data_IF_198512554873
#
_entry.id   IF_198512554873
#
_cell.length_a   1.000
_cell.length_b   1.000
_cell.length_c   1.000
_cell.angle_alpha   90.00
_cell.angle_beta   90.00
_cell.angle_gamma   90.00
#
_symmetry.space_group_name_H-M   'P 1'
#
loop_
_entity.id
_entity.type
_entity.pdbx_description
1 polymer ?
#
# COMPACT_ATOMS: atom_id res chain seq x y z
N UNK A 1 -8.37 34.88 -1.85
CA UNK A 1 -7.02 34.70 -3.03
C UNK A 1 -7.12 33.12 -3.58
N UNK A 2 -6.86 33.09 -4.61
CA UNK A 2 -6.27 31.74 -5.65
C UNK A 2 -4.74 31.66 -5.39
N UNK A 3 -4.81 30.76 -4.43
CA UNK A 3 -3.13 30.07 -4.42
C UNK A 3 -2.91 29.49 -5.93
N UNK A 4 -1.90 30.33 -6.64
CA UNK A 4 -1.60 29.48 -7.81
C UNK A 4 -0.65 28.69 -7.63
N UNK A 5 -0.61 27.30 -7.51
CA UNK A 5 0.23 26.36 -7.75
C UNK A 5 1.09 25.92 -8.83
N UNK A 6 2.69 26.24 -9.08
CA UNK A 6 3.22 25.48 -10.04
C UNK A 6 2.23 24.44 -10.78
N UNK A 7 2.83 24.41 -12.08
CA UNK A 7 2.08 23.44 -12.40
C UNK A 7 2.81 21.98 -12.29
N UNK A 8 3.90 21.94 -12.44
CA UNK A 8 4.88 20.87 -11.93
C UNK A 8 4.74 20.33 -10.46
N UNK A 9 4.63 21.27 -9.54
CA UNK A 9 4.18 20.56 -8.06
C UNK A 9 2.59 19.98 -8.09
N UNK A 10 1.74 20.76 -9.18
CA UNK A 10 0.23 19.71 -9.78
C UNK A 10 0.96 18.04 -10.08
N UNK A 11 1.79 18.30 -10.90
CA UNK A 11 1.80 17.21 -11.73
C UNK A 11 2.38 15.98 -10.33
N UNK A 12 3.36 16.43 -9.65
CA UNK A 12 4.35 15.66 -8.82
C UNK A 12 3.01 15.28 -7.90
N UNK A 13 2.60 15.84 -7.45
CA UNK A 13 1.53 15.61 -6.43
C UNK A 13 0.46 14.48 -6.83
N UNK A 14 0.49 14.47 -7.99
CA UNK A 14 -0.79 13.87 -8.55
C UNK A 14 0.55 12.04 -8.93
N UNK A 15 1.18 12.06 -9.52
CA UNK A 15 2.23 11.41 -9.28
C UNK A 15 2.64 10.08 -8.28
N UNK A 16 2.77 11.48 -7.36
CA UNK A 16 3.00 10.32 -5.81
C UNK A 16 1.55 9.91 -5.59
N UNK A 17 0.58 10.22 -5.43
CA UNK A 17 -0.91 9.52 -5.13
C UNK A 17 -1.24 8.55 -6.42
N UNK A 18 -0.76 8.29 -7.36
CA UNK A 18 -0.98 6.74 -8.63
C UNK A 18 0.22 6.37 -8.61
N UNK A 19 1.26 6.50 -7.83
CA UNK A 19 2.70 5.88 -8.38
C UNK A 19 2.72 5.12 -6.57
N UNK A 20 2.64 6.04 -5.86
CA UNK A 20 3.10 5.18 -4.25
C UNK A 20 1.81 5.17 -3.69
N UNK A 21 0.64 5.30 -4.08
CA UNK A 21 -1.01 5.21 -3.39
C UNK A 21 -0.82 6.46 -1.91
N UNK A 22 0.04 7.30 -2.35
CA UNK A 22 -0.59 7.71 -0.33
C UNK A 22 -1.74 8.70 -0.37
N UNK A 23 -2.05 8.71 0.39
CA UNK A 23 -3.49 9.60 0.84
C UNK A 23 -3.70 10.43 0.19
N UNK A 24 -4.52 10.89 -0.14
CA UNK A 24 -4.52 12.76 -0.59
C UNK A 24 -4.39 13.64 0.94
N UNK A 25 -4.66 12.91 1.82
CA UNK A 25 -4.61 14.08 3.43
C UNK A 25 -3.21 13.50 3.49
N UNK A 26 -2.23 13.16 3.37
CA UNK A 26 -0.96 12.78 3.65
C UNK A 26 -0.22 14.04 2.56
N UNK A 27 -0.73 14.25 1.43
CA UNK A 27 -0.18 14.93 0.40
C UNK A 27 -0.69 16.50 1.07
N UNK A 28 -1.37 16.56 1.70
CA UNK A 28 -1.61 17.74 1.78
C UNK A 28 -1.42 18.58 2.78
N UNK A 29 -1.13 17.22 4.10
CA UNK A 29 -0.28 18.41 5.16
C UNK A 29 0.93 18.24 5.02
N UNK A 30 1.94 17.60 3.51
CA UNK A 30 3.37 17.48 3.68
C UNK A 30 3.19 18.66 2.84
N UNK A 31 2.56 18.78 1.91
CA UNK A 31 2.93 19.89 0.53
C UNK A 31 1.75 21.27 0.89
N UNK A 32 1.32 21.51 2.30
CA UNK A 32 0.49 22.50 2.23
C UNK A 32 -0.66 22.72 1.55
N UNK A 33 -1.31 21.86 1.28
CA UNK A 33 -2.14 22.14 0.12
C UNK A 33 -3.75 21.96 0.33
N UNK A 34 -4.79 22.27 0.03
CA UNK A 34 -5.85 21.52 0.61
C UNK A 34 -6.31 20.36 -0.24
N UNK A 35 -7.00 19.29 0.45
CA UNK A 35 -6.94 17.83 -0.17
C UNK A 35 -7.94 18.08 -1.09
N UNK A 36 -9.09 19.16 -0.94
CA UNK A 36 -9.79 19.50 -2.22
C UNK A 36 -9.21 19.78 -3.49
N UNK A 37 -8.03 20.85 -3.74
CA UNK A 37 -7.36 21.10 -4.45
C UNK A 37 -6.42 19.90 -4.66
N UNK A 38 -6.02 19.01 -4.43
CA UNK A 38 -5.59 17.87 -4.93
C UNK A 38 -6.02 16.34 -5.53
N UNK A 39 -7.79 16.59 -4.92
CA UNK A 39 -8.52 15.92 -5.50
C UNK A 39 -8.99 16.52 -6.87
N UNK A 40 -8.70 18.05 -6.88
CA UNK A 40 -9.42 18.36 -8.22
C UNK A 40 -8.24 18.11 -9.36
N UNK A 41 -7.08 17.82 -8.92
CA UNK A 41 -5.89 18.13 -9.75
C UNK A 41 -6.16 15.95 -10.43
N UNK A 42 -6.24 15.81 -9.48
CA UNK A 42 -6.24 13.92 -10.05
C UNK A 42 -7.26 14.06 -11.06
N UNK A 43 -8.54 13.95 -10.95
CA UNK A 43 -10.00 14.80 -11.48
C UNK A 43 -9.25 15.38 -13.25
N UNK A 44 -8.52 16.58 -13.09
CA UNK A 44 -7.90 17.12 -14.34
C UNK A 44 -7.38 16.17 -15.05
N UNK A 45 -6.15 15.60 -14.29
CA UNK A 45 -5.61 14.34 -14.64
C UNK A 45 -6.24 13.46 -15.40
N UNK A 46 -7.51 12.74 -14.67
CA UNK A 46 -8.01 11.61 -15.56
C UNK A 46 -9.07 12.24 -16.59
N UNK A 47 -9.08 13.57 -16.99
CA UNK A 47 -10.35 13.98 -17.91
C UNK A 47 -8.85 14.11 -19.25
N UNK A 48 -7.92 14.28 -18.37
CA UNK A 48 -6.60 14.88 -19.91
C UNK A 48 -6.07 13.41 -20.40
N UNK A 49 -6.22 12.45 -19.54
CA UNK A 49 -5.92 10.78 -19.56
C UNK A 49 -6.98 10.20 -20.53
N UNK A 50 -8.57 10.75 -20.55
CA UNK A 50 -9.26 10.89 -21.76
C UNK A 50 -9.08 10.90 -22.88
N UNK A 51 -8.76 12.04 -23.59
CA UNK A 51 -8.66 13.12 -24.33
C UNK A 51 -7.61 12.89 -25.60
N UNK A 52 -6.23 12.17 -24.41
CA UNK A 52 -5.06 11.76 -25.17
C UNK A 52 -4.40 10.42 -25.14
N UNK A 53 -4.49 9.73 -26.05
CA UNK A 53 -3.42 8.05 -25.74
C UNK A 53 -2.80 8.26 -24.92
N UNK A 54 -1.78 8.99 -24.90
CA UNK A 54 -0.03 8.64 -24.64
C UNK A 54 -0.11 8.94 -22.83
N UNK A 55 -1.43 9.78 -23.07
CA UNK A 55 -1.75 10.17 -21.21
C UNK A 55 -2.48 9.05 -20.59
N UNK A 56 -3.24 8.34 -21.60
CA UNK A 56 -3.56 7.19 -20.97
C UNK A 56 -2.79 5.73 -20.39
N UNK A 57 -1.55 5.79 -21.57
CA UNK A 57 -0.35 4.47 -21.14
C UNK A 57 0.45 4.74 -20.02
N UNK A 58 0.18 6.06 -19.55
CA UNK A 58 1.27 6.26 -18.70
C UNK A 58 0.27 6.48 -17.55
N UNK A 59 -0.76 6.72 -17.54
CA UNK A 59 -2.04 6.44 -16.05
C UNK A 59 -2.10 4.81 -16.07
N UNK A 60 -2.06 4.36 -16.84
CA UNK A 60 -2.56 2.35 -16.94
C UNK A 60 -1.10 2.09 -16.39
N UNK A 61 -0.11 2.68 -16.96
CA UNK A 61 1.62 2.09 -16.34
C UNK A 61 1.81 1.96 -15.03
N UNK A 62 1.52 3.93 -14.14
CA UNK A 62 1.35 3.89 -13.12
C UNK A 62 0.33 3.39 -12.26
N UNK A 63 -0.71 3.25 -12.86
CA UNK A 63 -1.87 2.08 -11.76
C UNK A 63 -0.92 0.41 -11.61
N UNK A 64 -0.17 -0.19 -12.62
CA UNK A 64 0.39 -1.21 -12.66
C UNK A 64 1.31 -1.09 -11.59
N UNK A 65 2.17 -0.15 -11.57
CA UNK A 65 3.07 0.02 -11.09
C UNK A 65 3.25 0.21 -9.41
N UNK A 66 1.72 1.01 -9.38
CA UNK A 66 1.02 0.49 -7.99
C UNK A 66 0.59 -1.01 -7.04
N UNK A 67 -0.09 -1.88 -8.38
CA UNK A 67 -0.42 -3.03 -8.19
C UNK A 67 0.71 -3.85 -7.69
N UNK A 68 1.49 -3.80 -8.19
CA UNK A 68 3.08 -4.44 -8.66
C UNK A 68 4.41 -4.57 -6.75
N UNK A 69 3.85 -3.13 -6.81
CA UNK A 69 4.74 -2.53 -5.37
C UNK A 69 3.47 -3.50 -4.53
N UNK A 70 3.02 -3.32 -4.28
CA UNK A 70 1.41 -4.05 -3.30
C UNK A 70 2.06 -5.69 -3.13
N UNK A 71 1.92 -5.69 -4.44
CA UNK A 71 2.47 -7.36 -4.59
C UNK A 71 3.82 -7.55 -3.76
N UNK A 72 4.87 -6.88 -4.36
CA UNK A 72 5.93 -6.90 -3.81
C UNK A 72 6.02 -6.98 -2.67
N UNK A 73 5.33 -5.87 -1.93
CA UNK A 73 5.12 -5.55 -0.67
C UNK A 73 4.66 -6.93 0.14
N UNK A 74 3.61 -7.49 -0.39
CA UNK A 74 2.78 -9.05 -0.02
C UNK A 74 3.78 -9.91 0.24
N UNK A 75 4.88 -10.19 -0.90
CA UNK A 75 5.63 -11.27 -1.13
C UNK A 75 6.61 -11.18 -0.34
N UNK A 76 7.42 -9.54 -0.02
CA UNK A 76 8.31 -9.88 0.95
C UNK A 76 7.92 -9.74 2.33
N UNK A 77 6.74 -9.32 2.54
CA UNK A 77 6.14 -9.43 3.91
C UNK A 77 5.64 -11.39 4.11
N UNK A 78 5.58 -12.37 3.36
CA UNK A 78 5.57 -13.70 3.16
C UNK A 78 6.78 -14.54 3.09
N UNK A 79 7.39 -13.66 2.04
CA UNK A 79 9.20 -14.38 2.74
C UNK A 79 9.68 -13.97 4.03
N UNK A 80 9.78 -12.85 4.64
CA UNK A 80 10.22 -12.81 6.34
C UNK A 80 9.20 -13.80 7.07
N UNK A 81 7.76 -13.83 6.84
CA UNK A 81 7.30 -15.16 7.71
C UNK A 81 7.90 -16.13 7.21
N UNK A 82 7.83 -17.24 6.25
CA UNK A 82 8.83 -17.95 5.64
C UNK A 82 9.99 -18.08 6.39
N UNK A 83 11.00 -17.12 6.51
CA UNK A 83 11.80 -16.86 6.90
C UNK A 83 11.96 -17.04 8.35
N UNK A 84 10.98 -16.71 8.99
CA UNK A 84 11.29 -16.64 11.39
C UNK A 84 9.71 -18.20 10.93
N UNK A 85 9.41 -18.67 9.75
CA UNK A 85 8.78 -19.58 10.17
C UNK A 85 10.28 -21.20 10.06
N UNK A 86 11.02 -20.70 8.86
CA UNK A 86 11.52 -21.74 9.26
C UNK A 86 12.66 -21.83 10.01
N UNK A 87 13.22 -20.81 10.74
CA UNK A 87 13.45 -20.75 11.97
C UNK A 87 12.93 -20.93 13.04
N UNK A 88 11.45 -21.10 12.99
CA UNK A 88 11.03 -21.70 14.41
C UNK A 88 10.32 -23.00 13.97
N UNK A 89 9.95 -23.71 12.89
CA UNK A 89 9.94 -25.08 12.67
C UNK A 89 11.14 -25.95 13.00
N UNK A 90 12.26 -25.65 13.26
CA UNK A 90 13.34 -26.16 14.31
C UNK A 90 12.99 -26.43 15.62
N UNK A 91 12.19 -25.88 16.28
CA UNK A 91 11.48 -25.77 17.68
C UNK A 91 10.30 -25.76 17.57
N UNK A 92 9.28 -26.74 16.82
CA UNK A 92 8.13 -27.77 16.67
C UNK A 92 6.51 -26.97 16.87
N UNK A 93 6.52 -25.78 16.24
CA UNK A 93 5.74 -24.84 16.50
C UNK A 93 4.52 -25.03 15.41
N UNK A 94 4.62 -25.91 14.17
CA UNK A 94 3.68 -26.30 13.26
C UNK A 94 3.37 -28.12 13.30
N UNK A 95 3.45 -28.27 14.33
CA UNK A 95 2.88 -29.52 14.27
C UNK A 95 1.46 -29.36 14.32
N UNK A 96 0.73 -30.34 13.66
CA UNK A 96 -0.60 -30.09 13.15
C UNK A 96 -1.77 -29.82 14.38
N UNK A 97 -2.32 -28.70 15.03
CA UNK A 97 -3.38 -28.79 15.51
C UNK A 97 -3.37 -27.68 16.90
N UNK A 98 -2.37 -27.08 17.39
CA UNK A 98 -2.22 -26.15 18.45
C UNK A 98 -2.58 -24.91 18.18
N UNK A 99 -3.68 -24.52 18.39
CA UNK A 99 -4.72 -23.02 18.02
C UNK A 99 -3.79 -22.34 18.98
N UNK A 100 -3.30 -22.74 20.67
CA UNK A 100 -2.81 -21.65 21.06
C UNK A 100 -1.36 -21.14 20.86
N UNK A 101 -0.66 -22.15 20.09
CA UNK A 101 0.83 -21.47 19.50
C UNK A 101 0.50 -20.94 18.31
N UNK A 102 -0.51 -20.78 17.73
CA UNK A 102 -1.11 -19.99 16.76
C UNK A 102 -1.39 -18.29 17.53
N UNK A 103 -2.08 -18.69 18.47
CA UNK A 103 -2.19 -17.43 19.22
C UNK A 103 -1.02 -16.53 20.08
N UNK A 104 -0.38 -17.92 20.01
CA UNK A 104 1.10 -17.31 20.79
C UNK A 104 1.85 -16.12 19.96
N UNK A 105 1.96 -16.92 18.86
CA UNK A 105 2.65 -16.50 17.49
C UNK A 105 2.21 -15.15 16.99
N UNK A 106 0.90 -15.22 17.10
CA UNK A 106 -0.04 -13.71 16.62
C UNK A 106 0.49 -12.61 17.78
N UNK A 107 0.34 -13.19 18.92
CA UNK A 107 1.01 -12.12 20.27
C UNK A 107 2.15 -11.55 19.93
N UNK A 108 3.09 -12.34 19.48
CA UNK A 108 4.81 -12.20 19.61
C UNK A 108 4.94 -10.88 18.26
N UNK A 109 4.20 -11.23 17.28
CA UNK A 109 4.39 -10.99 15.73
C UNK A 109 3.24 -10.04 15.20
N UNK A 110 2.61 -9.73 15.95
CA UNK A 110 1.50 -9.00 15.05
C UNK A 110 1.94 -7.58 14.92
N UNK A 111 2.86 -6.97 15.65
CA UNK A 111 3.31 -5.36 15.53
C UNK A 111 4.56 -5.55 13.87
N UNK A 112 4.59 -7.03 13.60
CA UNK A 112 5.79 -6.86 12.06
C UNK A 112 4.62 -6.86 10.99
N UNK A 113 3.99 -8.22 11.48
CA UNK A 113 3.41 -8.79 10.24
C UNK A 113 1.47 -7.77 9.93
N UNK A 114 1.37 -7.79 11.22
CA UNK A 114 -0.25 -7.05 11.41
C UNK A 114 -1.52 -8.01 11.76
N UNK A 115 -1.65 -8.09 12.95
CA UNK A 115 -2.92 -9.02 13.54
C UNK A 115 -4.24 -9.30 12.68
N UNK A 116 -4.29 -8.57 12.06
CA UNK A 116 -5.86 -8.83 10.61
C UNK A 116 -4.72 -9.80 9.53
N UNK A 117 -3.31 -9.81 8.96
CA UNK A 117 -2.88 -10.22 8.13
C UNK A 117 -2.55 -11.84 8.60
N UNK A 118 -1.70 -11.68 9.73
CA UNK A 118 -1.91 -13.04 10.63
C UNK A 118 -3.26 -14.14 10.93
N UNK A 119 -4.12 -13.36 11.27
CA UNK A 119 -5.44 -14.08 11.36
C UNK A 119 -6.22 -14.52 10.16
N UNK A 120 -5.71 -13.95 9.01
CA UNK A 120 -6.20 -14.47 7.71
C UNK A 120 -4.83 -15.71 7.15
N UNK A 121 -3.75 -15.82 7.75
CA UNK A 121 -2.98 -16.54 7.39
C UNK A 121 -3.53 -17.80 8.24
N UNK A 122 -3.60 -18.02 9.20
CA UNK A 122 -3.85 -19.20 10.30
C UNK A 122 -5.31 -19.35 10.06
N UNK A 123 -6.08 -18.83 9.19
CA UNK A 123 -7.57 -18.59 8.91
C UNK A 123 -8.71 -19.13 10.07
N UNK A 124 -8.24 -17.77 11.16
CA UNK A 124 -8.59 -17.70 12.19
C UNK A 124 -10.12 -16.60 12.18
N UNK A 125 -10.97 -17.00 11.82
CA UNK A 125 -12.14 -15.90 12.66
C UNK A 125 -11.62 -15.54 13.39
N UNK A 126 -12.32 -13.42 12.98
CA UNK A 126 -11.97 -12.80 14.71
C UNK A 126 -13.56 -13.02 15.27
#
# INVERSE_FOLDING_TARGET
MRKNYEPETKKQIVRLHLEQGRTIKSLSEEYGVSTASVSNWVNQFRKECQNNSQAKEEYDSMQEILKLRKELAEARKENEFLKNENQQADYGIFCEGDRLEAYRFIQSYHEIFGTRWLLRKFNICP
#
